data_IF_102136148449
#
_entry.id   IF_102136148449
#
_cell.length_a   1.000
_cell.length_b   1.000
_cell.length_c   1.000
_cell.angle_alpha   90.00
_cell.angle_beta   90.00
_cell.angle_gamma   90.00
#
_symmetry.space_group_name_H-M   'P 1'
#
loop_
_entity.id
_entity.type
_entity.pdbx_description
1 polymer ?
#
# COMPACT_ATOMS: atom_id res chain seq x y z
N UNK A 1 9.86 7.29 -2.02
CA UNK A 1 8.53 7.31 -1.56
C UNK A 1 7.73 6.41 -2.52
N UNK A 2 7.24 5.49 -1.21
CA UNK A 2 6.29 4.26 -2.09
C UNK A 2 4.89 5.03 -2.16
N UNK A 3 4.36 5.20 -3.72
CA UNK A 3 3.04 6.36 -3.72
C UNK A 3 2.58 4.95 -4.22
N UNK A 4 1.17 5.30 -4.29
CA UNK A 4 0.03 4.49 -4.87
C UNK A 4 0.25 4.77 -6.29
N UNK A 5 0.18 4.21 -7.65
CA UNK A 5 0.64 4.64 -8.81
C UNK A 5 -1.13 4.21 -9.96
N UNK A 6 -1.48 3.21 -9.41
CA UNK A 6 -2.07 2.22 -10.48
C UNK A 6 -2.96 1.46 -9.67
N UNK A 7 -3.95 1.02 -10.26
CA UNK A 7 -5.33 0.45 -9.60
C UNK A 7 -4.25 -1.04 -10.15
N UNK A 8 -4.80 -2.27 -9.08
CA UNK A 8 -4.59 -3.33 -8.47
C UNK A 8 -3.36 -3.82 -8.07
N UNK A 9 -2.78 -2.34 -7.35
CA UNK A 9 -1.43 -2.47 -6.79
C UNK A 9 -1.83 -3.40 -5.53
N UNK A 10 -1.19 -4.44 -5.11
CA UNK A 10 -1.24 -5.36 -3.71
C UNK A 10 -0.39 -4.53 -2.83
N UNK A 11 -0.77 -3.96 -1.66
CA UNK A 11 0.16 -3.59 -0.33
C UNK A 11 -0.04 -4.03 0.71
N UNK A 12 1.00 -4.65 1.35
CA UNK A 12 1.28 -5.23 2.59
C UNK A 12 1.99 -4.29 3.83
N UNK A 13 0.96 -4.88 4.95
CA UNK A 13 1.59 -4.22 6.09
C UNK A 13 2.48 -5.44 6.58
N UNK A 14 4.16 -5.22 6.95
CA UNK A 14 4.85 -6.05 7.67
C UNK A 14 5.05 -6.05 9.00
N UNK A 15 4.05 -5.17 9.61
CA UNK A 15 3.77 -5.39 11.00
C UNK A 15 2.87 -5.83 11.94
N UNK A 16 1.44 -6.00 11.18
CA UNK A 16 0.07 -6.45 11.58
C UNK A 16 -0.11 -7.52 10.28
N UNK A 17 0.41 -7.76 9.09
CA UNK A 17 -0.45 -8.33 8.03
C UNK A 17 -1.48 -8.31 7.21
N UNK A 18 -1.56 -6.93 7.52
CA UNK A 18 -2.75 -6.33 6.67
C UNK A 18 -2.69 -6.42 5.13
N UNK A 19 -3.37 -6.76 4.53
CA UNK A 19 -3.17 -6.83 2.66
C UNK A 19 -4.20 -5.82 1.98
N UNK A 20 -4.02 -5.28 1.52
CA UNK A 20 -5.34 -4.28 0.83
C UNK A 20 -4.81 -4.32 -0.85
N UNK A 21 -5.54 -4.23 -1.48
CA UNK A 21 -5.79 -3.61 -3.09
C UNK A 21 -6.28 -2.40 -3.22
N UNK A 22 -5.54 -1.85 -4.42
CA UNK A 22 -5.69 -0.66 -4.60
C UNK A 22 -6.55 -0.49 -5.83
N UNK A 23 -7.80 0.04 -5.29
CA UNK A 23 -9.14 0.19 -6.05
C UNK A 23 -9.32 1.51 -7.06
N UNK A 24 -9.05 2.70 -6.43
CA UNK A 24 -8.46 3.68 -7.07
C UNK A 24 -7.01 4.69 -6.84
N UNK A 25 -6.34 5.11 -8.00
CA UNK A 25 -5.09 5.56 -7.58
C UNK A 25 -4.83 7.05 -7.39
N UNK A 26 -4.74 7.19 -6.21
CA UNK A 26 -4.61 8.35 -5.30
C UNK A 26 -3.17 9.43 -5.66
N UNK A 27 -2.02 8.82 -5.84
CA UNK A 27 -0.49 9.69 -5.91
C UNK A 27 0.01 9.70 -4.23
N UNK A 28 -0.94 9.40 -3.10
CA UNK A 28 -0.29 9.06 -1.74
C UNK A 28 -0.04 8.13 -1.53
N UNK A 29 0.71 7.81 -0.31
CA UNK A 29 1.74 6.59 0.35
C UNK A 29 0.61 6.07 1.43
N UNK A 30 0.45 4.48 1.31
CA UNK A 30 -0.49 3.88 2.38
C UNK A 30 0.64 3.66 3.36
N UNK A 31 0.19 3.87 4.88
CA UNK A 31 0.72 3.88 6.09
C UNK A 31 -0.13 3.03 6.83
N UNK A 32 0.24 2.11 7.26
CA UNK A 32 -0.25 1.08 8.08
C UNK A 32 0.44 1.16 9.56
N UNK A 33 0.29 0.95 10.93
CA UNK A 33 0.96 0.52 11.90
C UNK A 33 2.00 1.83 12.11
N UNK A 34 1.92 3.31 11.03
CA UNK A 34 2.75 4.27 11.27
C UNK A 34 3.57 3.98 10.33
N UNK A 35 3.53 3.39 9.76
CA UNK A 35 4.75 3.06 8.74
C UNK A 35 4.46 2.86 6.82
N UNK A 36 5.00 3.02 6.45
CA UNK A 36 4.82 2.80 4.55
C UNK A 36 4.60 1.60 4.60
N UNK A 37 3.37 0.72 3.76
CA UNK A 37 2.99 -0.65 3.28
C UNK A 37 4.19 -0.86 2.26
N UNK A 38 4.33 -1.95 1.62
CA UNK A 38 5.46 -2.64 0.94
C UNK A 38 4.13 -2.93 -0.05
N UNK A 39 4.89 -2.50 -1.25
CA UNK A 39 3.72 -3.23 -2.38
C UNK A 39 4.50 -4.36 -2.75
N UNK A 40 3.54 -5.73 -3.16
CA UNK A 40 3.94 -6.92 -3.23
C UNK A 40 3.48 -6.78 -4.82
N UNK A 41 4.36 -8.01 -5.29
CA UNK A 41 4.37 -8.20 -6.72
C UNK A 41 2.63 -8.32 -7.89
#
# INVERSE_FOLDING_TARGET
MVQVKEVGEIYKCEICGNIVEVLEAGGGELICCGEPMVLQE
#
